data_IF_498381610764
#
_entry.id   IF_498381610764
#
_cell.length_a   1.000
_cell.length_b   1.000
_cell.length_c   1.000
_cell.angle_alpha   90.00
_cell.angle_beta   90.00
_cell.angle_gamma   90.00
#
_symmetry.space_group_name_H-M   'P 1'
#
loop_
_entity.id
_entity.type
_entity.pdbx_description
1 polymer ?
#
# COMPACT_ATOMS: atom_id res chain seq x y z
N UNK A 1 -1.47 -11.04 13.15
CA UNK A 1 -1.80 -12.00 12.98
C UNK A 1 -1.70 -12.47 14.86
N UNK A 2 -2.70 -12.78 15.44
CA UNK A 2 -2.20 -13.19 16.48
C UNK A 2 -2.13 -14.87 16.38
N UNK A 3 -2.15 -15.04 17.58
CA UNK A 3 -1.23 -16.70 17.77
C UNK A 3 -2.72 -17.77 17.65
N UNK A 4 -4.44 -16.82 17.79
CA UNK A 4 -4.87 -17.93 17.65
C UNK A 4 -5.48 -19.17 16.12
N UNK A 5 -5.04 -18.03 15.07
CA UNK A 5 -5.22 -17.72 13.82
C UNK A 5 -4.93 -19.54 13.26
N UNK A 6 -5.96 -20.29 13.11
CA UNK A 6 -5.78 -22.14 12.76
C UNK A 6 -5.43 -21.87 10.68
N UNK A 7 -4.01 -21.23 10.79
CA UNK A 7 -3.43 -21.64 9.53
C UNK A 7 -4.17 -22.75 8.38
N UNK A 8 -4.58 -22.56 7.29
CA UNK A 8 -4.68 -24.33 6.73
C UNK A 8 -3.10 -25.10 6.23
N UNK A 9 -3.14 -26.10 5.90
CA UNK A 9 -1.90 -27.07 5.70
C UNK A 9 -0.89 -26.30 4.65
N UNK A 10 0.22 -25.64 4.50
CA UNK A 10 1.10 -25.31 3.43
C UNK A 10 1.01 -23.56 3.90
N UNK A 11 0.21 -23.45 4.57
CA UNK A 11 0.08 -21.59 3.96
C UNK A 11 1.28 -21.15 5.34
N UNK A 12 2.29 -20.24 4.11
CA UNK A 12 2.78 -19.21 4.97
C UNK A 12 2.22 -18.52 6.29
N UNK A 13 2.52 -18.64 6.92
CA UNK A 13 2.46 -18.06 7.94
C UNK A 13 3.11 -16.18 8.23
N UNK A 14 3.66 -16.16 7.36
CA UNK A 14 4.29 -14.96 6.85
C UNK A 14 3.69 -13.91 5.45
N UNK A 15 3.05 -14.94 5.14
CA UNK A 15 2.59 -14.48 3.82
C UNK A 15 1.36 -13.05 4.02
N UNK A 16 1.34 -12.23 3.06
CA UNK A 16 0.81 -11.13 2.94
C UNK A 16 -0.73 -11.09 2.78
N UNK A 17 -1.41 -10.77 4.06
CA UNK A 17 -3.08 -11.28 3.82
C UNK A 17 -3.50 -9.47 3.02
N UNK A 18 -3.89 -9.59 1.85
CA UNK A 18 -4.43 -8.36 1.02
C UNK A 18 -5.97 -8.72 1.19
N UNK A 19 -6.60 -7.82 2.04
CA UNK A 19 -7.85 -7.46 2.19
C UNK A 19 -7.77 -6.06 1.80
N UNK A 20 -8.74 -6.28 0.67
CA UNK A 20 -9.01 -4.59 -0.04
C UNK A 20 -10.49 -3.99 0.14
N UNK A 21 -9.75 -2.52 0.55
CA UNK A 21 -10.64 -1.54 1.38
C UNK A 21 -11.46 -1.97 2.98
N UNK A 22 -10.52 -3.28 3.03
CA UNK A 22 -11.12 -3.55 4.66
C UNK A 22 -12.62 -3.92 4.27
N UNK A 23 -12.93 -4.88 3.22
CA UNK A 23 -14.12 -5.01 2.85
C UNK A 23 -14.52 -6.58 2.58
N UNK A 24 -14.20 -7.79 3.46
CA UNK A 24 -14.42 -9.15 3.04
C UNK A 24 -15.17 -9.43 3.15
N UNK A 25 -16.83 -8.69 3.45
CA UNK A 25 -18.27 -9.15 3.22
C UNK A 25 -18.53 -8.44 1.77
N UNK A 26 -17.83 -8.30 1.11
CA UNK A 26 -17.88 -7.12 -0.65
C UNK A 26 -18.81 -8.34 -1.30
N UNK A 27 -19.81 -8.10 -1.81
CA UNK A 27 -20.82 -8.96 -2.69
C UNK A 27 -21.28 -8.73 -4.49
N UNK A 28 -19.79 -7.61 -4.63
CA UNK A 28 -20.04 -7.26 -6.15
C UNK A 28 -18.12 -7.19 -6.45
N UNK A 29 -17.97 -6.88 -7.69
CA UNK A 29 -16.45 -7.16 -8.29
C UNK A 29 -15.73 -5.85 -7.69
N UNK A 30 -14.56 -6.20 -7.33
CA UNK A 30 -13.62 -5.77 -6.75
C UNK A 30 -13.51 -4.07 -7.28
N UNK A 31 -13.58 -4.03 -8.85
CA UNK A 31 -13.75 -3.00 -10.01
C UNK A 31 -14.55 -1.99 -8.99
N UNK A 32 -15.32 -2.24 -8.45
CA UNK A 32 -16.59 -1.30 -8.65
C UNK A 32 -16.17 -0.53 -7.28
N UNK A 33 -15.19 -0.90 -6.29
CA UNK A 33 -14.56 0.05 -5.30
C UNK A 33 -13.61 0.73 -5.97
N UNK A 34 -13.22 0.22 -6.67
CA UNK A 34 -11.85 1.13 -7.41
C UNK A 34 -12.31 2.33 -8.10
N UNK A 35 -13.20 2.10 -8.89
CA UNK A 35 -14.09 3.32 -9.25
C UNK A 35 -14.51 4.33 -8.46
N UNK A 36 -14.73 3.41 -7.39
CA UNK A 36 -15.80 4.57 -6.08
C UNK A 36 -14.99 5.62 -6.00
N UNK A 37 -13.72 4.90 -5.52
CA UNK A 37 -12.66 5.54 -4.78
C UNK A 37 -11.74 6.28 -6.07
N UNK A 38 -12.01 5.92 -7.47
CA UNK A 38 -11.48 7.02 -8.57
C UNK A 38 -12.04 8.12 -8.61
N UNK A 39 -13.28 8.05 -8.76
CA UNK A 39 -14.64 9.34 -8.53
C UNK A 39 -14.22 10.56 -8.06
N UNK A 40 -13.80 9.93 -6.59
CA UNK A 40 -13.19 11.23 -5.28
C UNK A 40 -11.97 12.12 -5.83
N UNK A 41 -11.41 11.44 -6.19
CA UNK A 41 -10.39 12.54 -6.59
C UNK A 41 -10.81 13.02 -7.83
N UNK A 42 -11.29 12.25 -9.31
CA UNK A 42 -12.04 13.42 -9.93
C UNK A 42 -13.06 14.61 -9.61
N UNK A 43 -13.52 14.11 -8.16
CA UNK A 43 -14.71 15.06 -7.50
C UNK A 43 -13.74 16.26 -6.78
N UNK A 44 -12.26 16.28 -6.83
CA UNK A 44 -11.05 17.14 -6.53
C UNK A 44 -10.97 16.73 -4.92
N UNK A 45 -11.32 15.79 -3.94
CA UNK A 45 -11.23 14.84 -2.93
C UNK A 45 -9.36 14.83 -2.55
N UNK A 46 -9.10 15.42 -1.89
CA UNK A 46 -7.73 15.45 -1.15
C UNK A 46 -7.24 14.11 -0.75
N UNK A 47 -6.76 13.15 -1.23
CA UNK A 47 -6.97 11.70 -0.71
C UNK A 47 -4.97 11.27 0.25
N UNK A 48 -5.30 11.15 1.44
CA UNK A 48 -3.79 10.34 1.88
C UNK A 48 -3.90 9.37 2.19
N UNK A 49 -2.42 8.64 2.01
CA UNK A 49 -2.60 7.27 2.87
C UNK A 49 -1.79 7.19 4.05
N UNK A 50 -2.26 6.77 5.35
CA UNK A 50 -1.77 6.54 6.14
C UNK A 50 -1.56 5.59 7.26
N UNK A 51 -0.33 5.15 7.79
CA UNK A 51 0.26 4.01 8.34
C UNK A 51 -0.46 4.08 9.52
N UNK A 52 -1.20 3.42 10.04
CA UNK A 52 -1.98 3.23 11.36
C UNK A 52 -1.04 1.88 12.20
N UNK A 53 -0.28 1.09 11.57
CA UNK A 53 0.61 -0.07 12.41
C UNK A 53 1.54 0.12 12.56
N UNK A 54 2.79 -0.71 11.75
CA UNK A 54 3.98 -0.62 12.31
C UNK A 54 4.99 0.02 10.84
N UNK A 55 5.88 0.59 11.29
CA UNK A 55 7.23 1.16 10.04
C UNK A 55 8.32 0.67 10.71
N UNK A 56 8.74 -0.66 9.81
CA UNK A 56 9.84 -0.71 10.40
C UNK A 56 10.32 -1.48 11.24
N UNK A 57 9.21 -2.53 11.96
CA UNK A 57 9.48 -2.67 13.35
C UNK A 57 9.31 -1.94 15.05
N UNK A 58 8.77 -0.26 14.23
CA UNK A 58 8.66 0.58 15.10
C UNK A 58 7.07 0.88 14.96
N UNK A 59 6.02 0.98 15.95
CA UNK A 59 4.56 0.90 16.48
C UNK A 59 4.24 2.68 15.81
N UNK A 60 3.29 2.61 15.34
CA UNK A 60 3.12 3.81 14.59
C UNK A 60 2.08 4.55 16.21
N UNK A 61 1.97 4.97 16.93
CA UNK A 61 1.11 5.82 17.83
C UNK A 61 -0.33 6.71 17.48
N UNK A 62 -0.95 6.72 17.68
CA UNK A 62 -2.17 7.63 17.93
C UNK A 62 -2.03 8.70 17.19
N UNK A 63 -1.14 9.29 18.65
CA UNK A 63 -0.47 10.62 18.32
C UNK A 63 0.10 11.01 17.02
N UNK A 64 1.20 9.68 16.25
CA UNK A 64 2.12 10.12 15.61
C UNK A 64 1.09 10.40 13.80
N UNK A 65 -0.16 10.06 14.17
CA UNK A 65 -1.44 10.24 12.84
C UNK A 65 -2.20 11.53 13.38
N UNK A 66 -2.34 11.21 14.46
CA UNK A 66 -2.99 12.56 14.49
C UNK A 66 -2.47 13.81 13.91
N UNK A 67 -1.01 13.79 14.67
CA UNK A 67 -0.34 15.01 14.38
C UNK A 67 -0.22 15.46 12.70
N UNK A 68 -0.32 14.34 11.95
CA UNK A 68 -0.33 14.48 10.73
C UNK A 68 -1.33 15.09 10.26
N UNK A 69 -2.76 14.19 10.68
CA UNK A 69 -4.41 15.05 10.51
C UNK A 69 -4.09 16.73 10.65
N UNK A 70 -3.58 17.03 11.58
CA UNK A 70 -4.06 18.48 12.34
C UNK A 70 -2.88 19.15 11.13
N UNK A 71 -1.51 18.48 11.13
CA UNK A 71 -0.76 19.46 10.27
C UNK A 71 -1.60 19.60 8.69
N UNK A 72 -2.18 18.62 8.16
CA UNK A 72 -3.10 18.58 6.71
C UNK A 72 -4.06 19.78 7.12
N UNK A 73 -5.16 19.72 7.81
CA UNK A 73 -5.99 20.59 8.37
C UNK A 73 -5.63 21.93 8.19
N UNK A 74 -4.90 22.32 9.55
CA UNK A 74 -4.02 23.48 9.76
C UNK A 74 -3.16 23.75 8.22
N UNK A 75 -3.00 23.55 7.15
CA UNK A 75 -2.49 23.53 5.91
C UNK A 75 -0.94 23.88 6.02
N UNK A 76 -0.07 23.21 7.37
CA UNK A 76 0.95 23.02 7.68
C UNK A 76 2.03 21.93 7.15
N UNK A 77 0.95 20.84 6.57
CA UNK A 77 1.77 19.85 5.79
C UNK A 77 3.03 19.72 4.92
N UNK A 78 4.11 19.83 4.91
CA UNK A 78 4.97 19.74 3.76
C UNK A 78 5.38 18.30 3.35
N UNK A 79 5.32 18.35 1.92
CA UNK A 79 4.84 17.19 1.03
C UNK A 79 6.49 17.39 0.48
N UNK A 80 7.47 16.00 0.50
CA UNK A 80 8.92 15.67 0.00
C UNK A 80 8.61 14.69 -0.68
N UNK A 81 9.16 14.59 -2.30
CA UNK A 81 9.36 13.04 -3.04
C UNK A 81 9.33 12.12 -2.61
N UNK A 82 9.33 11.23 -2.84
CA UNK A 82 9.18 9.71 -2.20
C UNK A 82 9.80 9.11 -2.63
N UNK A 83 11.19 9.19 -2.31
CA UNK A 83 12.20 8.64 -2.88
C UNK A 83 12.87 8.59 -4.53
N UNK A 84 12.62 6.93 -5.17
CA UNK A 84 12.67 7.43 -6.87
C UNK A 84 11.28 7.47 -7.49
N UNK A 85 10.09 7.97 -6.82
CA UNK A 85 8.97 7.63 -7.27
C UNK A 85 8.64 8.73 -8.18
N UNK A 86 8.18 8.72 -9.15
CA UNK A 86 8.19 10.08 -9.76
C UNK A 86 7.12 10.75 -9.75
N UNK A 87 5.46 10.02 -9.05
CA UNK A 87 4.14 10.43 -8.75
C UNK A 87 4.14 10.55 -7.74
N UNK A 88 4.91 10.05 -6.78
CA UNK A 88 4.98 9.97 -4.98
C UNK A 88 5.23 11.09 -4.42
N UNK A 89 4.47 11.49 -3.45
CA UNK A 89 5.29 12.14 -2.05
C UNK A 89 4.41 12.03 -0.74
N UNK A 90 5.57 12.35 -0.19
CA UNK A 90 5.47 11.98 1.83
C UNK A 90 5.96 12.81 2.24
N UNK A 91 5.13 12.80 3.77
CA UNK A 91 5.62 14.25 5.05
C UNK A 91 7.17 13.11 5.39
N UNK A 92 8.01 14.37 5.76
CA UNK A 92 9.12 13.71 6.32
C UNK A 92 8.83 14.11 8.23
N UNK A 93 9.31 12.55 8.97
CA UNK A 93 8.65 12.76 10.14
C UNK A 93 9.90 11.91 10.82
N UNK A 94 10.41 12.63 11.54
CA UNK A 94 11.93 12.26 12.15
C UNK A 94 11.76 11.02 12.74
N UNK A 95 10.71 10.56 13.51
CA UNK A 95 10.25 9.48 14.19
C UNK A 95 10.01 8.20 13.25
N UNK A 96 9.89 8.34 11.91
CA UNK A 96 9.64 7.72 11.05
C UNK A 96 10.64 7.69 9.31
N UNK A 97 12.14 7.78 9.86
CA UNK A 97 12.82 8.28 8.85
C UNK A 97 12.70 7.29 7.34
N UNK A 98 12.67 7.96 6.43
CA UNK A 98 12.46 7.21 4.71
C UNK A 98 13.71 6.90 4.73
N UNK A 99 14.66 5.69 4.39
CA UNK A 99 15.98 6.19 4.22
C UNK A 99 15.82 4.50 2.90
N UNK A 100 16.39 5.47 1.61
CA UNK A 100 16.62 4.83 0.39
C UNK A 100 18.15 4.43 0.19
N UNK A 101 19.07 4.60 1.18
CA UNK A 101 20.46 3.90 1.34
C UNK A 101 20.56 2.81 2.09
N UNK A 102 19.13 2.42 2.97
CA UNK A 102 18.88 1.31 4.00
C UNK A 102 18.75 -0.34 3.04
N UNK A 103 19.27 -0.71 3.01
CA UNK A 103 19.51 -2.56 2.36
C UNK A 103 17.83 -3.10 2.53
N UNK A 104 17.58 -2.85 4.02
CA UNK A 104 16.38 -3.40 4.40
C UNK A 104 15.38 -3.24 4.26
N UNK A 105 15.21 -1.07 3.75
CA UNK A 105 14.33 -1.24 3.81
C UNK A 105 13.80 -0.67 2.28
N UNK A 106 14.50 -0.95 1.68
CA UNK A 106 14.04 -1.43 0.19
C UNK A 106 13.99 -2.26 -0.11
N UNK A 107 14.86 -3.15 0.17
CA UNK A 107 13.97 -4.88 -0.01
C UNK A 107 12.97 -5.03 0.73
N UNK A 108 11.95 -4.71 2.18
CA UNK A 108 10.77 -4.78 2.09
C UNK A 108 10.06 -4.13 1.20
N UNK A 109 10.43 -2.92 1.31
CA UNK A 109 9.37 -2.09 0.00
C UNK A 109 9.11 -2.56 -1.23
N UNK A 110 9.83 -3.19 -1.95
CA UNK A 110 10.19 -3.84 -3.21
C UNK A 110 8.96 -4.86 -3.19
N UNK A 111 9.80 -5.70 -1.94
CA UNK A 111 8.87 -7.26 -1.57
C UNK A 111 7.23 -7.13 -1.71
N UNK A 112 6.95 -5.94 -0.70
CA UNK A 112 5.62 -5.11 -0.69
C UNK A 112 5.09 -5.09 -1.65
N UNK A 113 5.41 -4.09 -2.50
CA UNK A 113 4.80 -3.78 -4.19
C UNK A 113 4.93 -4.90 -4.80
N UNK A 114 6.38 -6.15 -4.92
CA UNK A 114 6.26 -7.27 -5.54
C UNK A 114 4.77 -8.16 -5.49
N UNK A 115 4.48 -8.09 -4.15
CA UNK A 115 3.50 -8.94 -3.25
C UNK A 115 1.67 -7.97 -3.69
N UNK A 116 1.88 -6.94 -3.75
CA UNK A 116 0.65 -6.35 -4.59
C UNK A 116 0.77 -6.26 -5.49
N UNK A 117 1.31 -6.56 -6.29
CA UNK A 117 1.32 -6.78 -7.93
C UNK A 117 1.24 -8.51 -8.56
N UNK A 118 1.73 -9.27 -7.88
CA UNK A 118 0.86 -10.49 -7.64
C UNK A 118 -0.14 -10.62 -7.02
N UNK A 119 -0.96 -10.16 -6.51
CA UNK A 119 -2.60 -9.94 -5.92
C UNK A 119 -3.40 -9.57 -6.53
N UNK A 120 -3.00 -7.94 -7.12
CA UNK A 120 -3.82 -7.83 -8.41
C UNK A 120 -3.74 -8.64 -9.98
N UNK A 121 -2.79 -9.34 -10.42
CA UNK A 121 -2.90 -9.62 -11.64
C UNK A 121 -3.50 -11.29 -11.11
N UNK A 122 -3.32 -11.55 -10.18
CA UNK A 122 -4.10 -12.73 -9.57
C UNK A 122 -5.73 -13.07 -10.20
N UNK A 123 -5.91 -11.62 -9.78
CA UNK A 123 -7.64 -11.30 -9.69
C UNK A 123 -8.32 -11.40 -11.18
N UNK A 124 -7.65 -11.42 -12.18
CA UNK A 124 -7.92 -11.75 -13.52
C UNK A 124 -8.47 -13.04 -13.63
N UNK A 125 -8.17 -14.46 -12.96
CA UNK A 125 -8.57 -15.57 -13.18
C UNK A 125 -9.33 -16.08 -12.22
N UNK A 126 -8.96 -16.09 -10.36
CA UNK A 126 -9.34 -16.17 -9.56
C UNK A 126 -10.79 -15.98 -9.64
N UNK A 127 -11.60 -16.91 -8.72
CA UNK A 127 -12.92 -16.70 -8.90
C UNK A 127 -13.47 -16.34 -10.07
N UNK A 128 -12.83 -17.17 -11.33
CA UNK A 128 -13.66 -16.43 -12.65
C UNK A 128 -13.55 -15.01 -12.83
N UNK A 129 -12.08 -14.25 -12.37
CA UNK A 129 -11.74 -12.82 -12.91
C UNK A 129 -13.40 -11.86 -11.89
N UNK A 130 -13.76 -12.03 -11.19
CA UNK A 130 -14.72 -11.62 -10.25
C UNK A 130 -14.23 -10.25 -9.84
N UNK A 131 -13.02 -10.73 -9.13
CA UNK A 131 -12.18 -9.21 -8.70
C UNK A 131 -11.21 -8.53 -9.63
N UNK A 132 -11.43 -9.11 -10.90
CA UNK A 132 -10.03 -8.28 -12.19
C UNK A 132 -10.33 -6.31 -12.09
N UNK A 133 -9.28 -5.94 -11.54
CA UNK A 133 -9.50 -4.47 -11.80
C UNK A 133 -8.87 -3.82 -12.98
N UNK A 134 -9.30 -2.87 -13.28
CA UNK A 134 -8.83 -1.86 -14.76
C UNK A 134 -6.88 -2.05 -14.26
N UNK A 135 -6.59 -2.25 -15.74
CA UNK A 135 -5.33 -2.26 -16.43
C UNK A 135 -4.30 -1.45 -15.55
N UNK A 136 -4.69 -0.34 -15.53
CA UNK A 136 -4.00 0.87 -14.96
C UNK A 136 -3.51 0.43 -13.31
N UNK A 137 -4.35 -0.36 -12.79
CA UNK A 137 -3.96 -0.96 -11.56
C UNK A 137 -2.14 -1.54 -11.31
N UNK A 138 -2.54 -2.42 -12.60
CA UNK A 138 -1.50 -3.35 -12.85
C UNK A 138 -0.16 -2.33 -13.45
N UNK A 139 -0.67 -1.39 -14.49
CA UNK A 139 0.45 -0.67 -14.73
C UNK A 139 1.23 0.28 -13.81
N UNK A 140 0.26 0.98 -12.53
CA UNK A 140 0.88 1.72 -11.83
C UNK A 140 2.10 0.90 -10.57
N UNK A 141 0.97 -0.42 -10.60
CA UNK A 141 2.31 -0.99 -9.48
C UNK A 141 3.51 -1.59 -10.05
N UNK A 142 3.63 -1.57 -11.70
CA UNK A 142 4.58 -2.17 -12.37
C UNK A 142 5.69 -0.84 -12.70
N UNK A 143 5.14 0.25 -13.03
CA UNK A 143 6.20 1.96 -12.89
C UNK A 143 6.87 1.87 -11.60
N UNK A 144 5.95 1.61 -10.25
CA UNK A 144 6.62 1.86 -9.29
C UNK A 144 8.05 1.15 -8.93
N UNK A 145 7.62 -0.48 -9.04
CA UNK A 145 8.62 -1.29 -8.74
C UNK A 145 9.87 -1.34 -10.19
N UNK A 146 9.69 -0.31 -11.14
CA UNK A 146 10.69 0.04 -12.68
C UNK A 146 11.54 1.16 -12.11
N UNK A 147 10.91 2.15 -11.19
CA UNK A 147 11.51 3.18 -10.53
C UNK A 147 12.00 3.27 -9.53
N UNK A 148 11.74 2.06 -8.71
CA UNK A 148 12.94 1.75 -7.53
C UNK A 148 14.24 0.91 -8.06
N UNK A 149 14.49 -0.04 -8.93
CA UNK A 149 15.50 0.34 -9.39
C UNK A 149 16.19 -1.26 -9.21
N UNK A 150 15.48 -1.38 -7.86
CA UNK A 150 16.05 -2.47 -6.89
C UNK A 150 15.72 -4.26 -7.63
N UNK A 151 17.06 -4.90 -7.49
CA UNK A 151 17.32 -5.98 -8.00
C UNK A 151 16.09 -6.89 -7.99
N UNK A 152 15.62 -7.49 -8.53
CA UNK A 152 15.08 -9.22 -8.35
C UNK A 152 15.67 -10.38 -8.51
N UNK A 153 16.43 -10.49 -7.10
CA UNK A 153 17.42 -12.06 -7.42
C UNK A 153 16.89 -12.95 -6.76
N UNK A 154 16.80 -13.44 -7.99
CA UNK A 154 15.92 -15.09 -8.75
C UNK A 154 16.41 -15.76 -7.82
#
# INVERSE_FOLDING_TARGET
>A
RTSAERLAPGVDPNALVIESYANPFRTYPLATDYERFKALFDDGVACYILNTGEFMGKKVKPADTLGILEAIVEGKAEFVPFGPFSDMETMALDRFPIDFTDEQYRRELFSRMRDRLAFVTSRETEKGGMDRLPPEAVAALRKALDEMGYPVQE
#
